data_IF_744538949815
#
_entry.id   IF_744538949815
#
_cell.length_a   1.000
_cell.length_b   1.000
_cell.length_c   1.000
_cell.angle_alpha   90.00
_cell.angle_beta   90.00
_cell.angle_gamma   90.00
#
_symmetry.space_group_name_H-M   'P 1'
#
loop_
_entity.id
_entity.type
_entity.pdbx_description
1 polymer ?
#
# COMPACT_ATOMS: atom_id res chain seq x y z
N UNK A 1 -25.86 -4.83 28.83
CA UNK A 1 -26.63 -4.52 27.45
C UNK A 1 -25.55 -4.59 26.25
N UNK A 2 -26.20 -5.72 25.31
CA UNK A 2 -25.54 -6.44 24.12
C UNK A 2 -24.55 -5.61 23.25
N UNK A 3 -23.66 -5.81 23.40
CA UNK A 3 -22.75 -4.83 22.69
C UNK A 3 -23.30 -4.59 20.79
N UNK A 4 -24.16 -3.19 20.32
CA UNK A 4 -24.96 -3.58 19.51
C UNK A 4 -23.40 -3.41 18.49
N UNK A 5 -23.35 -4.52 17.64
CA UNK A 5 -22.08 -4.99 16.37
C UNK A 5 -22.10 -3.18 15.54
N UNK A 6 -21.09 -3.28 15.15
CA UNK A 6 -21.41 -2.01 14.07
C UNK A 6 -21.75 -2.42 12.91
N UNK A 7 -22.73 -1.80 12.05
CA UNK A 7 -23.02 -2.55 10.61
C UNK A 7 -22.20 -2.43 9.64
N UNK A 8 -21.33 -3.84 9.04
CA UNK A 8 -20.33 -3.29 7.85
C UNK A 8 -20.71 -2.44 7.22
N UNK A 9 -19.73 -1.53 6.74
CA UNK A 9 -20.22 -1.08 5.46
C UNK A 9 -19.53 -1.16 4.16
N UNK A 10 -20.38 -1.25 2.84
CA UNK A 10 -20.02 -1.60 1.66
C UNK A 10 -19.22 -0.31 1.35
N UNK A 11 -18.17 -0.81 0.65
CA UNK A 11 -16.80 -0.39 0.34
C UNK A 11 -16.17 -0.44 -0.52
N UNK A 12 -15.96 0.16 -2.17
CA UNK A 12 -14.91 -0.02 -3.05
C UNK A 12 -13.31 -0.46 -2.31
N UNK A 13 -12.48 -1.32 -3.44
CA UNK A 13 -11.02 -1.32 -2.60
C UNK A 13 -10.74 -0.05 -2.76
N UNK A 14 -10.74 0.96 -3.84
CA UNK A 14 -10.00 2.28 -4.29
C UNK A 14 -10.34 3.11 -2.81
N UNK A 15 -11.53 2.91 -2.63
CA UNK A 15 -12.11 3.60 -1.43
C UNK A 15 -11.34 4.00 0.00
N UNK A 16 -11.14 2.24 -0.15
CA UNK A 16 -10.78 1.67 1.43
C UNK A 16 -9.07 1.98 1.25
N UNK A 17 -8.49 1.55 0.31
CA UNK A 17 -6.76 1.79 0.04
C UNK A 17 -6.68 2.66 0.73
N UNK A 18 -7.48 4.53 0.01
CA UNK A 18 -7.19 5.66 0.22
C UNK A 18 -7.38 5.80 1.61
N UNK A 19 -8.45 5.43 2.81
CA UNK A 19 -8.37 5.21 4.16
C UNK A 19 -7.35 5.72 5.05
N UNK A 20 -6.60 6.65 5.14
CA UNK A 20 -5.29 6.49 5.62
C UNK A 20 -5.30 7.07 7.05
N UNK A 21 -6.63 8.05 7.16
CA UNK A 21 -6.63 8.73 8.41
C UNK A 21 -7.25 7.85 9.54
N UNK A 22 -6.66 7.87 10.60
CA UNK A 22 -7.05 6.99 12.06
C UNK A 22 -7.78 8.14 12.67
N UNK A 23 -9.14 7.23 13.78
CA UNK A 23 -9.67 8.29 14.74
C UNK A 23 -10.00 7.69 15.48
N UNK A 24 -10.03 7.66 16.80
CA UNK A 24 -10.69 7.12 17.74
C UNK A 24 -11.73 8.03 18.70
N UNK A 25 -12.69 7.66 19.00
CA UNK A 25 -13.38 8.29 19.89
C UNK A 25 -13.65 8.13 21.36
N UNK A 26 -13.74 9.53 22.32
CA UNK A 26 -13.03 8.96 23.34
C UNK A 26 -14.12 8.35 24.01
N UNK A 27 -14.41 7.51 24.40
CA UNK A 27 -15.15 6.43 24.69
C UNK A 27 -14.12 5.14 25.31
N UNK A 28 -14.69 4.50 26.73
CA UNK A 28 -13.41 3.57 27.07
C UNK A 28 -13.36 2.25 26.43
N UNK A 29 -13.82 2.09 25.05
CA UNK A 29 -14.22 1.00 23.99
C UNK A 29 -14.22 1.41 22.70
N UNK A 30 -14.23 2.51 22.23
CA UNK A 30 -14.55 3.12 21.10
C UNK A 30 -13.59 2.00 20.19
N UNK A 31 -13.86 1.42 19.18
CA UNK A 31 -13.03 1.18 18.09
C UNK A 31 -12.46 1.97 17.41
N UNK A 32 -11.12 1.44 16.98
CA UNK A 32 -10.30 2.22 15.72
C UNK A 32 -11.25 2.73 14.83
N UNK A 33 -11.21 3.86 14.35
CA UNK A 33 -11.91 4.25 12.63
C UNK A 33 -11.15 4.59 11.83
N UNK A 34 -11.30 4.30 10.41
CA UNK A 34 -10.32 4.74 9.41
C UNK A 34 -11.57 5.69 8.80
N UNK A 35 -11.08 6.90 8.37
CA UNK A 35 -11.71 7.83 8.03
C UNK A 35 -11.35 7.96 6.36
N UNK A 36 -12.23 7.54 5.40
CA UNK A 36 -12.17 7.51 4.38
C UNK A 36 -12.32 9.29 3.89
N UNK A 37 -11.57 9.42 3.04
CA UNK A 37 -11.55 10.96 1.93
C UNK A 37 -12.86 11.57 1.91
N UNK A 38 -13.94 10.46 1.43
CA UNK A 38 -15.18 11.14 1.31
C UNK A 38 -16.18 10.49 2.37
N UNK A 39 -15.55 10.61 3.67
CA UNK A 39 -16.43 10.65 4.97
C UNK A 39 -17.26 9.32 5.62
N UNK A 40 -16.07 8.28 5.23
CA UNK A 40 -16.43 7.03 5.97
C UNK A 40 -16.12 6.78 6.98
N UNK A 41 -17.25 6.37 7.99
CA UNK A 41 -16.45 6.13 9.64
C UNK A 41 -16.15 4.12 9.12
N UNK A 42 -15.01 4.26 9.07
CA UNK A 42 -14.87 2.52 8.64
C UNK A 42 -14.52 1.98 9.77
N UNK A 43 -14.90 1.23 10.15
CA UNK A 43 -14.39 -0.09 11.30
C UNK A 43 -14.78 -1.31 10.91
N UNK A 44 -15.51 -1.72 10.21
CA UNK A 44 -15.92 -3.31 9.54
C UNK A 44 -16.62 -2.76 8.40
N UNK A 45 -16.09 -3.68 7.30
CA UNK A 45 -16.51 -3.06 5.79
C UNK A 45 -17.07 -4.92 5.14
N UNK A 46 -18.14 -4.07 4.46
CA UNK A 46 -18.78 -5.83 3.56
C UNK A 46 -18.04 -5.34 2.38
N UNK A 47 -16.82 -6.61 1.68
CA UNK A 47 -16.29 -6.55 0.28
C UNK A 47 -16.70 -7.68 -0.14
N UNK A 48 -16.41 -7.54 -1.82
CA UNK A 48 -16.74 -8.59 -2.45
C UNK A 48 -16.14 -8.26 -3.34
N UNK A 49 -15.68 -9.45 -4.47
CA UNK A 49 -14.88 -9.69 -5.67
C UNK A 49 -14.59 -11.05 -5.81
N UNK A 50 -13.50 -11.12 -6.63
CA UNK A 50 -12.80 -12.10 -6.91
C UNK A 50 -11.74 -12.29 -6.08
N UNK A 51 -11.83 -13.56 -5.18
CA UNK A 51 -9.90 -14.14 -4.66
C UNK A 51 -9.58 -14.64 -5.00
N UNK A 52 -8.02 -14.32 -5.94
CA UNK A 52 -7.06 -14.82 -6.47
C UNK A 52 -5.79 -15.56 -6.04
N UNK A 53 -5.46 -15.03 -5.19
CA UNK A 53 -4.57 -15.68 -4.06
C UNK A 53 -4.59 -15.95 -2.94
N UNK A 54 -4.35 -16.73 -2.54
CA UNK A 54 -4.20 -17.54 -0.53
C UNK A 54 -2.98 -18.25 -0.39
N UNK A 55 -2.01 -17.66 0.30
CA UNK A 55 -1.41 -18.03 0.62
C UNK A 55 -0.92 -18.29 2.42
N UNK A 56 -0.32 -19.21 3.00
CA UNK A 56 0.06 -19.44 4.64
C UNK A 56 1.31 -19.08 4.61
N UNK A 57 1.96 -17.94 5.03
CA UNK A 57 3.22 -17.80 6.05
C UNK A 57 3.46 -18.09 6.92
N UNK A 58 2.78 -18.93 7.87
CA UNK A 58 2.69 -19.03 9.03
C UNK A 58 2.80 -20.32 8.88
N UNK A 59 3.43 -21.18 10.17
CA UNK A 59 3.46 -22.90 10.37
C UNK A 59 2.05 -23.38 10.29
N UNK A 60 2.53 -24.83 10.52
CA UNK A 60 1.23 -25.43 9.98
C UNK A 60 0.49 -25.23 12.23
N UNK A 61 1.30 -25.38 13.26
CA UNK A 61 0.68 -25.11 14.01
C UNK A 61 0.11 -23.38 14.25
N UNK A 62 0.79 -22.43 13.51
CA UNK A 62 0.74 -21.38 14.01
C UNK A 62 0.19 -20.28 12.29
N UNK A 63 -1.04 -20.64 11.33
CA UNK A 63 -1.33 -20.60 10.40
C UNK A 63 -1.17 -19.07 9.99
N UNK A 64 -0.70 -18.23 9.16
CA UNK A 64 -1.24 -16.91 9.10
C UNK A 64 -0.79 -17.01 7.67
N UNK A 65 -2.67 -16.53 6.98
CA UNK A 65 -3.26 -16.48 5.89
C UNK A 65 -2.88 -15.66 5.36
N UNK A 66 -2.62 -15.16 4.07
CA UNK A 66 -2.31 -13.72 3.35
C UNK A 66 -3.49 -13.53 2.13
N UNK A 67 -4.73 -13.02 1.70
CA UNK A 67 -5.20 -13.43 0.59
C UNK A 67 -5.18 -11.96 -0.20
N UNK A 68 -5.13 -12.05 -1.28
CA UNK A 68 -5.67 -11.56 -2.61
C UNK A 68 -7.12 -11.32 -3.49
N UNK A 69 -7.68 -10.21 -3.02
CA UNK A 69 -9.08 -10.06 -3.63
C UNK A 69 -9.33 -8.93 -4.52
N UNK A 70 -9.96 -8.89 -5.94
CA UNK A 70 -9.82 -8.05 -7.17
C UNK A 70 -11.41 -7.87 -6.90
N UNK A 71 -11.62 -6.26 -6.32
CA UNK A 71 -12.98 -5.87 -6.96
C UNK A 71 -13.40 -6.01 -8.02
N UNK A 72 -15.11 -6.19 -8.68
CA UNK A 72 -15.09 -5.46 -10.10
C UNK A 72 -14.16 -4.69 -10.62
N UNK A 73 -13.91 -3.65 -10.21
CA UNK A 73 -13.19 -2.14 -10.56
C UNK A 73 -12.04 -2.92 -11.03
N UNK A 74 -11.29 -4.02 -10.90
CA UNK A 74 -9.63 -4.40 -10.79
C UNK A 74 -8.91 -3.59 -9.88
N UNK A 75 -9.11 -2.83 -8.61
CA UNK A 75 -8.55 -3.01 -7.41
C UNK A 75 -8.31 -4.12 -6.59
N UNK A 76 -7.55 -4.16 -5.64
CA UNK A 76 -7.10 -4.74 -4.70
C UNK A 76 -7.36 -4.83 -3.54
N UNK A 77 -8.01 -6.11 -2.72
CA UNK A 77 -8.15 -6.35 -1.03
C UNK A 77 -7.13 -6.58 -0.59
N UNK A 78 -6.49 -6.02 0.35
CA UNK A 78 -5.06 -7.66 1.75
C UNK A 78 -5.97 -7.79 2.37
N UNK A 79 -6.47 -9.19 2.42
CA UNK A 79 -6.57 -9.81 3.66
C UNK A 79 -6.11 -10.60 4.23
N UNK A 80 -5.91 -10.67 5.55
CA UNK A 80 -5.13 -11.32 6.56
C UNK A 80 -5.63 -11.83 7.88
N UNK A 81 -5.32 -13.25 7.84
CA UNK A 81 -5.99 -13.77 9.18
C UNK A 81 -4.78 -14.75 9.56
N UNK A 82 -4.61 -14.23 10.40
CA UNK A 82 -4.05 -15.52 11.51
C UNK A 82 -4.11 -16.12 12.98
N UNK A 83 -3.49 -15.96 14.21
CA UNK A 83 -3.81 -16.61 15.47
C UNK A 83 -4.71 -15.85 15.88
N UNK A 84 -4.89 -14.55 15.96
CA UNK A 84 -5.66 -13.89 16.50
C UNK A 84 -7.14 -13.24 15.79
N UNK A 85 -6.95 -14.24 14.79
CA UNK A 85 -8.44 -14.45 14.06
C UNK A 85 -8.42 -15.78 13.28
N UNK A 86 -8.75 -16.59 14.38
CA UNK A 86 -9.06 -18.09 14.07
C UNK A 86 -10.45 -18.25 12.70
N UNK A 87 -11.08 -17.41 13.36
CA UNK A 87 -12.68 -17.27 12.35
C UNK A 87 -12.05 -17.40 10.97
N UNK A 88 -11.19 -16.15 10.41
CA UNK A 88 -10.77 -15.73 9.03
C UNK A 88 -9.66 -16.59 8.66
N UNK A 89 -8.87 -17.24 9.57
CA UNK A 89 -7.96 -18.06 8.69
C UNK A 89 -8.66 -19.50 8.65
N UNK A 90 -9.95 -19.98 9.30
CA UNK A 90 -10.68 -21.29 8.99
C UNK A 90 -11.61 -21.12 7.67
N UNK A 91 -11.79 -19.74 7.66
CA UNK A 91 -12.91 -19.59 6.27
C UNK A 91 -11.63 -19.26 5.01
N UNK A 92 -10.81 -18.95 5.04
CA UNK A 92 -9.77 -18.63 4.39
C UNK A 92 -9.01 -19.81 3.60
N UNK A 93 -8.88 -20.80 4.60
CA UNK A 93 -8.65 -22.46 4.22
C UNK A 93 -9.06 -23.04 3.89
N UNK A 94 -10.49 -23.17 3.95
CA UNK A 94 -11.38 -23.88 3.37
C UNK A 94 -11.84 -23.44 1.69
N UNK A 95 -11.35 -22.23 1.45
CA UNK A 95 -11.94 -22.08 0.04
C UNK A 95 -10.25 -22.04 -0.83
N UNK A 96 -10.99 -22.19 -2.13
CA UNK A 96 -10.09 -22.97 -3.47
C UNK A 96 -10.40 -21.28 -4.26
N UNK A 97 -8.80 -20.50 -4.15
CA UNK A 97 -8.63 -19.53 -5.22
C UNK A 97 -8.60 -20.39 -6.80
N UNK A 98 -8.99 -19.50 -7.92
CA UNK A 98 -9.66 -18.14 -7.65
C UNK A 98 -11.24 -18.58 -7.51
N UNK A 99 -12.13 -17.65 -7.05
CA UNK A 99 -13.15 -17.64 -6.66
C UNK A 99 -14.10 -16.37 -6.48
N UNK A 100 -15.45 -15.99 -6.89
CA UNK A 100 -15.89 -15.26 -6.12
C UNK A 100 -16.56 -14.94 -4.59
N UNK A 101 -16.40 -14.21 -3.91
CA UNK A 101 -16.52 -14.03 -2.34
C UNK A 101 -17.40 -12.65 -1.89
N UNK A 102 -17.85 -12.86 -0.91
CA UNK A 102 -18.15 -11.96 -0.04
C UNK A 102 -17.44 -12.48 1.01
N UNK A 103 -16.78 -11.00 1.98
CA UNK A 103 -16.51 -11.27 3.09
C UNK A 103 -16.47 -9.84 3.92
N UNK A 104 -17.29 -9.97 5.27
CA UNK A 104 -17.23 -9.21 6.21
C UNK A 104 -15.87 -8.82 7.18
N UNK A 105 -15.31 -8.06 7.21
CA UNK A 105 -14.02 -7.93 8.39
C UNK A 105 -14.14 -6.80 8.89
N UNK A 106 -13.21 -6.39 9.79
CA UNK A 106 -12.61 -5.80 10.31
C UNK A 106 -11.24 -4.92 9.81
N UNK A 107 -11.44 -3.82 9.42
CA UNK A 107 -10.29 -3.18 8.82
C UNK A 107 -8.70 -2.97 10.04
N UNK A 108 -7.89 -2.89 9.51
CA UNK A 108 -6.58 -2.42 9.95
C UNK A 108 -6.13 -1.84 9.16
N UNK A 109 -5.33 -0.64 9.78
CA UNK A 109 -4.25 0.09 9.02
C UNK A 109 -2.65 -0.30 9.71
N UNK A 110 -1.78 -0.59 9.01
CA UNK A 110 -0.34 -0.78 9.82
C UNK A 110 0.62 0.37 8.97
N UNK A 111 1.54 0.72 9.15
CA UNK A 111 2.66 1.58 9.14
C UNK A 111 3.67 1.16 9.50
N UNK A 112 4.33 0.22 8.59
CA UNK A 112 5.90 0.37 9.04
C UNK A 112 6.65 1.77 9.76
N UNK A 113 7.48 1.13 10.20
CA UNK A 113 8.48 2.03 11.23
C UNK A 113 9.72 2.94 10.23
N UNK A 114 9.78 2.43 9.19
CA UNK A 114 10.78 2.56 8.15
C UNK A 114 10.14 3.27 7.01
N UNK A 115 8.98 3.49 6.71
CA UNK A 115 7.64 4.32 5.97
C UNK A 115 6.66 5.09 6.15
N UNK A 116 6.86 6.19 5.56
CA UNK A 116 6.11 6.74 5.22
C UNK A 116 3.87 5.89 4.95
N UNK A 117 4.47 4.87 4.29
CA UNK A 117 3.19 3.71 3.21
C UNK A 117 2.29 3.54 4.95
N UNK A 118 0.97 3.91 4.26
CA UNK A 118 -0.14 2.93 5.03
C UNK A 118 -0.87 1.93 4.14
N UNK A 119 -0.66 1.13 4.72
CA UNK A 119 -0.97 -0.24 4.44
C UNK A 119 -2.39 -0.38 4.99
N UNK A 120 -3.70 -0.96 4.20
CA UNK A 120 -5.24 -0.75 4.86
C UNK A 120 -5.28 -2.65 4.34
N UNK A 121 -5.43 -3.33 5.44
CA UNK A 121 -5.71 -4.41 5.35
C UNK A 121 -7.34 -5.32 6.11
N UNK A 122 -7.61 -6.00 5.80
CA UNK A 122 -9.03 -6.58 6.35
C UNK A 122 -8.56 -7.67 7.09
N UNK A 123 -9.42 -7.71 8.05
CA UNK A 123 -9.75 -9.07 9.11
C UNK A 123 -10.54 -9.55 8.97
N UNK A 124 -10.86 -10.40 7.96
CA UNK A 124 -12.08 -11.01 7.85
C UNK A 124 -12.98 -12.03 8.84
N UNK A 125 -14.03 -11.56 9.37
CA UNK A 125 -15.03 -12.44 10.53
C UNK A 125 -15.91 -13.59 10.05
N UNK A 126 -16.11 -13.11 8.79
CA UNK A 126 -16.99 -14.10 7.60
C UNK A 126 -16.81 -14.13 6.20
N UNK A 127 -16.47 -14.78 5.73
CA UNK A 127 -16.24 -15.69 4.56
C UNK A 127 -16.77 -16.16 3.57
N UNK A 128 -17.71 -15.90 2.43
CA UNK A 128 -18.32 -16.89 1.68
C UNK A 128 -18.07 -16.94 0.39
N UNK A 129 -18.24 -18.31 -0.36
CA UNK A 129 -18.24 -18.35 -1.80
C UNK A 129 -19.32 -17.97 -2.12
N UNK A 130 -19.78 -16.99 -3.33
CA UNK A 130 -21.20 -16.67 -3.85
C UNK A 130 -21.05 -16.79 -5.65
N UNK A 131 -22.25 -16.19 -6.03
CA UNK A 131 -22.01 -16.16 -7.41
C UNK A 131 -21.94 -15.08 -7.82
N UNK A 132 -21.35 -14.51 -9.32
CA UNK A 132 -20.90 -13.29 -9.70
C UNK A 132 -22.17 -12.36 -9.55
N UNK A 133 -23.32 -12.79 -9.95
CA UNK A 133 -24.70 -11.96 -9.62
C UNK A 133 -24.62 -11.41 -7.77
N UNK A 134 -24.14 -11.96 -6.95
CA UNK A 134 -24.18 -11.37 -5.85
C UNK A 134 -22.79 -10.26 -5.52
N UNK A 135 -22.60 -10.37 -5.89
CA UNK A 135 -21.06 -9.29 -6.10
C UNK A 135 -21.45 -8.32 -7.24
N UNK A 136 -22.18 -8.49 -8.26
CA UNK A 136 -22.41 -7.43 -8.60
C UNK A 136 -23.50 -6.48 -7.63
N UNK A 137 -24.83 -7.08 -7.29
CA UNK A 137 -25.18 -6.87 -6.14
C UNK A 137 -24.85 -6.12 -4.71
N UNK A 138 -23.24 -6.74 -4.39
CA UNK A 138 -22.57 -5.94 -3.40
C UNK A 138 -21.97 -4.64 -4.10
N UNK A 139 -21.96 -4.27 -5.64
CA UNK A 139 -20.50 -3.86 -5.99
C UNK A 139 -22.20 -2.82 -5.76
N UNK A 140 -23.53 -2.43 -6.90
CA UNK A 140 -24.25 -1.69 -6.59
C UNK A 140 -24.42 -1.08 -5.33
N UNK A 141 -24.31 -1.75 -4.16
CA UNK A 141 -24.79 -0.97 -2.70
C UNK A 141 -23.58 -0.39 -2.61
N UNK A 142 -22.34 -0.62 -2.70
CA UNK A 142 -21.18 0.12 -2.32
C UNK A 142 -21.14 1.25 -2.95
N UNK A 143 -21.18 1.35 -4.45
CA UNK A 143 -21.92 2.65 -5.12
C UNK A 143 -22.56 3.39 -5.13
N UNK A 144 -23.73 3.27 -4.27
CA UNK A 144 -24.83 3.93 -3.59
C UNK A 144 -24.27 4.52 -2.23
N UNK A 145 -23.79 3.78 -2.09
CA UNK A 145 -23.20 4.30 -0.55
C UNK A 145 -21.91 5.18 -0.88
N UNK A 146 -21.01 5.18 -1.59
CA UNK A 146 -20.03 6.03 -2.24
C UNK A 146 -20.60 7.21 -2.26
N UNK A 147 -21.97 7.39 -3.82
CA UNK A 147 -22.41 8.18 -4.50
C UNK A 147 -23.52 8.72 -3.56
N UNK A 148 -23.93 8.76 -2.11
CA UNK A 148 -24.79 9.31 -1.27
C UNK A 148 -23.74 10.18 -0.53
N UNK A 149 -22.42 9.59 -0.43
CA UNK A 149 -21.16 11.13 0.56
C UNK A 149 -20.93 11.69 -0.59
N UNK A 150 -20.35 11.81 -1.74
CA UNK A 150 -20.27 12.15 -2.51
C UNK A 150 -21.42 13.61 -3.20
N UNK A 151 -22.73 13.44 -3.30
CA UNK A 151 -23.67 14.44 -3.32
C UNK A 151 -23.80 15.11 -1.67
N UNK A 152 -23.63 14.52 -0.35
CA UNK A 152 -23.70 15.22 0.48
C UNK A 152 -22.29 16.14 0.75
N UNK A 153 -21.21 15.48 -0.07
CA UNK A 153 -19.92 16.54 0.14
C UNK A 153 -20.55 17.71 -0.49
N UNK A 154 -20.56 17.12 -1.78
CA UNK A 154 -21.13 18.60 -2.59
C UNK A 154 -22.13 19.44 -2.17
N UNK A 155 -23.17 18.77 -1.61
CA UNK A 155 -24.17 19.56 -0.87
C UNK A 155 -23.94 20.80 0.19
N UNK A 156 -22.77 20.49 1.00
CA UNK A 156 -21.87 21.01 2.29
C UNK A 156 -21.17 22.16 0.84
N UNK A 157 -20.30 21.79 0.19
CA UNK A 157 -19.85 22.96 -0.92
C UNK A 157 -20.83 23.76 -1.01
N UNK A 158 -21.93 23.49 -1.40
CA UNK A 158 -22.87 24.01 -2.05
C UNK A 158 -23.90 25.01 -1.10
N UNK A 159 -23.17 25.16 -0.10
CA UNK A 159 -24.18 25.30 1.17
C UNK A 159 -25.50 24.93 1.46
N UNK A 160 -26.07 23.99 1.00
CA UNK A 160 -27.23 23.10 0.45
C UNK A 160 -27.61 21.99 1.84
N UNK A 161 -28.50 21.83 1.99
CA UNK A 161 -28.96 20.31 2.89
C UNK A 161 -28.63 19.05 2.50
N UNK A 162 -27.58 18.18 3.15
CA UNK A 162 -27.09 16.97 2.74
C UNK A 162 -28.11 15.68 3.16
N UNK A 163 -28.50 15.04 2.43
CA UNK A 163 -29.61 14.00 2.47
C UNK A 163 -28.31 13.00 3.11
N UNK A 164 -27.99 12.80 4.38
CA UNK A 164 -26.90 11.90 4.67
C UNK A 164 -27.66 11.36 6.39
N UNK A 165 -27.65 10.51 6.34
CA UNK A 165 -27.46 9.93 8.26
C UNK A 165 -26.30 10.21 8.61
N UNK A 166 -26.42 10.83 10.44
CA UNK A 166 -25.74 10.94 11.01
C UNK A 166 -24.32 10.77 11.25
N UNK A 167 -24.31 9.00 10.64
CA UNK A 167 -22.98 8.59 10.89
C UNK A 167 -22.27 9.02 9.56
N UNK A 168 -22.37 9.32 8.96
CA UNK A 168 -22.31 9.83 7.41
C UNK A 168 -21.66 11.77 7.37
N UNK A 169 -22.57 12.07 8.24
CA UNK A 169 -22.88 13.74 8.31
C UNK A 169 -20.99 14.20 9.46
N UNK A 170 -21.44 12.89 10.25
CA UNK A 170 -19.88 12.95 11.29
C UNK A 170 -18.62 12.26 10.87
N UNK A 171 -18.98 11.56 9.71
CA UNK A 171 -17.43 11.42 8.90
C UNK A 171 -17.23 11.97 8.15
N UNK A 172 -17.91 13.06 7.62
CA UNK A 172 -18.06 13.82 6.02
C UNK A 172 -17.17 15.25 7.01
N UNK A 173 -17.91 15.26 8.29
CA UNK A 173 -16.78 16.56 9.09
C UNK A 173 -15.67 15.88 9.52
N UNK A 174 -15.41 14.85 9.85
CA UNK A 174 -14.26 14.24 10.28
C UNK A 174 -13.54 14.09 8.92
N UNK A 175 -13.89 13.88 7.97
CA UNK A 175 -12.96 14.23 6.58
C UNK A 175 -12.53 15.46 6.29
N UNK A 176 -13.29 16.52 6.33
CA UNK A 176 -12.90 17.95 5.87
C UNK A 176 -11.69 18.16 7.03
N UNK A 177 -11.90 17.55 8.21
CA UNK A 177 -10.63 18.24 9.28
C UNK A 177 -9.86 17.48 9.18
N UNK A 178 -9.43 16.21 8.32
CA UNK A 178 -8.45 15.44 8.38
C UNK A 178 -7.63 15.68 7.04
N UNK A 179 -8.25 15.70 6.04
CA UNK A 179 -7.99 15.85 4.32
C UNK A 179 -7.94 17.52 4.14
N UNK A 180 -7.03 18.04 3.90
CA UNK A 180 -7.23 19.14 2.87
C UNK A 180 -7.49 19.41 1.87
N UNK A 181 -7.04 18.15 0.84
CA UNK A 181 -7.57 18.26 -0.41
C UNK A 181 -8.18 16.92 -0.92
N UNK A 182 -9.44 17.13 -1.19
CA UNK A 182 -10.27 15.79 -1.47
C UNK A 182 -10.66 15.87 -3.15
N UNK A 183 -9.85 15.17 -3.80
CA UNK A 183 -10.53 15.11 -4.92
C UNK A 183 -12.19 14.05 -5.37
N UNK A 184 -13.15 15.08 -5.26
CA UNK A 184 -14.20 13.90 -5.50
C UNK A 184 -14.35 13.93 -6.81
N UNK A 185 -13.54 14.10 -8.03
CA UNK A 185 -13.82 14.41 -9.36
C UNK A 185 -13.30 12.42 -9.69
N UNK A 186 -12.18 12.29 -8.89
CA UNK A 186 -11.30 10.86 -8.94
C UNK A 186 -12.81 10.12 -8.23
N UNK A 187 -13.20 10.02 -7.68
CA UNK A 187 -14.56 9.13 -6.85
C UNK A 187 -15.35 8.92 -7.60
N UNK A 188 -15.92 10.43 -8.72
CA UNK A 188 -16.97 10.30 -9.48
C UNK A 188 -16.41 9.31 -10.96
N UNK A 189 -15.57 9.40 -11.40
CA UNK A 189 -14.62 8.59 -12.05
C UNK A 189 -14.70 6.98 -11.57
N UNK A 190 -14.26 6.43 -10.52
CA UNK A 190 -14.53 5.07 -9.91
C UNK A 190 -16.03 4.61 -9.98
N UNK A 191 -17.12 5.74 -9.60
CA UNK A 191 -18.36 5.14 -9.92
C UNK A 191 -18.68 5.07 -11.12
N UNK A 192 -18.63 6.06 -12.03
CA UNK A 192 -18.36 5.53 -13.44
C UNK A 192 -17.92 4.51 -13.80
N UNK A 193 -16.63 4.46 -13.54
CA UNK A 193 -16.05 2.55 -13.98
C UNK A 193 -16.59 1.59 -13.38
N UNK A 194 -16.91 1.55 -12.14
CA UNK A 194 -17.90 0.53 -11.70
C UNK A 194 -19.11 0.72 -11.99
N UNK A 195 -20.09 1.47 -12.03
CA UNK A 195 -21.26 1.49 -12.50
C UNK A 195 -21.55 0.46 -14.55
N UNK A 196 -20.15 1.09 -15.13
CA UNK A 196 -20.30 0.82 -16.75
C UNK A 196 -20.13 -0.69 -16.75
N UNK A 197 -19.11 -1.35 -16.01
CA UNK A 197 -18.54 -2.57 -15.51
C UNK A 197 -20.22 -3.39 -15.23
N UNK A 198 -20.36 -3.07 -14.15
CA UNK A 198 -21.92 -3.53 -14.12
C UNK A 198 -23.07 -3.54 -15.17
N UNK A 199 -23.22 -2.36 -15.96
CA UNK A 199 -24.16 -2.61 -16.92
C UNK A 199 -23.86 -3.07 -17.79
N UNK A 200 -23.12 -4.14 -18.15
CA UNK A 200 -22.13 -5.00 -19.49
C UNK A 200 -21.69 -4.62 -20.69
N UNK A 201 -21.67 -3.19 -20.33
CA UNK A 201 -21.14 -2.29 -21.59
C UNK A 201 -19.96 -2.33 -21.58
N UNK A 202 -18.69 -2.82 -20.82
CA UNK A 202 -17.54 -3.41 -20.66
C UNK A 202 -17.41 -4.49 -20.94
N UNK A 203 -16.75 -5.31 -21.93
CA UNK A 203 -16.48 -6.32 -21.62
C UNK A 203 -15.67 -7.13 -20.78
N UNK A 204 -16.12 -8.03 -19.89
CA UNK A 204 -15.44 -8.42 -18.67
C UNK A 204 -13.61 -8.41 -18.67
N UNK A 205 -13.26 -7.46 -18.29
CA UNK A 205 -11.50 -7.53 -18.39
C UNK A 205 -11.56 -8.89 -18.23
N UNK A 206 -10.51 -9.00 -18.77
CA UNK A 206 -9.38 -9.67 -18.53
C UNK A 206 -8.79 -9.50 -17.21
N UNK A 207 -8.84 -10.91 -17.03
CA UNK A 207 -7.76 -10.68 -15.25
C UNK A 207 -6.09 -10.56 -16.38
N UNK A 208 -6.22 -9.37 -16.56
CA UNK A 208 -4.73 -8.63 -16.75
C UNK A 208 -3.99 -9.48 -15.44
N UNK A 209 -3.08 -10.55 -16.17
CA UNK A 209 -2.18 -11.00 -15.57
C UNK A 209 -1.20 -9.59 -14.38
N UNK A 210 -1.77 -9.79 -13.15
CA UNK A 210 -0.56 -8.77 -12.35
C UNK A 210 0.43 -9.68 -12.20
N UNK A 211 1.64 -8.83 -11.62
CA UNK A 211 2.61 -9.90 -11.14
C UNK A 211 2.36 -10.42 -10.23
N UNK A 212 3.49 -11.83 -10.36
CA UNK A 212 3.65 -12.85 -9.51
C UNK A 212 2.56 -12.32 -7.58
N UNK A 213 1.74 -13.09 -7.54
CA UNK A 213 1.81 -12.74 -5.66
C UNK A 213 2.99 -12.64 -4.79
N UNK A 214 3.92 -12.20 -4.99
CA UNK A 214 5.18 -12.11 -3.67
C UNK A 214 5.13 -11.90 -2.15
N UNK A 215 3.23 -11.68 -2.55
CA UNK A 215 3.11 -11.27 -0.70
C UNK A 215 3.81 -10.14 0.13
N UNK A 216 4.58 -9.28 -0.59
CA UNK A 216 4.89 -8.21 -0.68
C UNK A 216 4.15 -7.00 -1.30
N UNK A 217 3.73 -6.49 0.01
CA UNK A 217 2.63 -4.71 -0.45
C UNK A 217 3.63 -4.42 -1.47
N UNK A 218 2.74 -3.62 -2.85
CA UNK A 218 3.02 -3.40 -3.50
C UNK A 218 2.63 -1.73 -2.89
N UNK A 219 3.35 -0.71 -3.43
CA UNK A 219 2.99 0.64 -2.77
C UNK A 219 1.65 1.33 -3.32
N UNK A 220 1.15 2.07 -3.09
CA UNK A 220 -0.14 2.55 -3.28
C UNK A 220 0.51 3.65 -4.65
N UNK A 221 1.57 4.33 -4.93
CA UNK A 221 2.13 4.89 -5.84
C UNK A 221 2.44 4.49 -7.09
N UNK A 222 2.31 3.00 -7.29
CA UNK A 222 2.36 2.56 -8.71
C UNK A 222 1.70 1.83 -9.28
N UNK A 223 0.29 2.78 -9.49
CA UNK A 223 -1.19 2.72 -9.88
C UNK A 223 -1.36 4.02 -10.89
N UNK A 224 -0.56 4.90 -11.16
CA UNK A 224 -0.52 6.09 -11.95
C UNK A 224 -0.07 5.94 -13.92
N UNK A 225 0.14 4.63 -13.84
CA UNK A 225 0.93 4.17 -14.93
C UNK A 225 0.22 3.83 -15.87
N UNK A 226 -0.61 3.80 -17.04
CA UNK A 226 -1.35 2.94 -17.86
C UNK A 226 -0.11 2.36 -18.92
N UNK A 227 -0.61 0.66 -18.88
CA UNK A 227 0.01 0.08 -19.13
C UNK A 227 0.30 -0.16 -21.08
N UNK A 228 1.37 0.29 -22.18
CA UNK A 228 1.42 0.13 -23.12
C UNK A 228 1.56 -1.28 -23.60
N UNK A 229 0.61 -2.02 -24.52
CA UNK A 229 0.78 -3.03 -25.23
C UNK A 229 2.36 -3.53 -25.62
N UNK A 230 2.18 -4.83 -25.53
CA UNK A 230 3.59 -5.30 -25.93
C UNK A 230 3.76 -6.53 -27.99
N UNK A 231 4.71 -6.20 -28.25
CA UNK A 231 5.54 -6.91 -28.97
C UNK A 231 6.10 -8.03 -28.73
N UNK A 232 5.97 -8.97 -29.23
CA UNK A 232 6.78 -10.33 -29.05
C UNK A 232 7.86 -10.51 -30.24
N UNK A 233 8.75 -11.22 -29.54
CA UNK A 233 9.31 -12.16 -29.77
C UNK A 233 11.08 -12.48 -29.90
N UNK A 234 11.12 -13.89 -29.04
CA UNK A 234 12.06 -14.37 -29.32
C UNK A 234 13.62 -14.10 -29.25
N UNK A 235 14.73 -14.73 -28.40
CA UNK A 235 15.94 -15.47 -28.37
C UNK A 235 17.19 -15.12 -28.53
N UNK A 236 17.76 -14.36 -27.66
CA UNK A 236 19.39 -15.37 -27.43
C UNK A 236 20.15 -14.76 -26.49
N UNK A 237 20.96 -15.23 -25.79
CA UNK A 237 21.91 -14.95 -24.43
C UNK A 237 23.07 -14.88 -25.65
N UNK A 238 24.20 -14.26 -24.42
CA UNK A 238 24.62 -12.75 -24.39
C UNK A 238 26.29 -12.45 -25.51
N UNK A 239 26.90 -11.88 -25.67
CA UNK A 239 28.14 -11.45 -24.80
C UNK A 239 28.24 -9.95 -24.12
N UNK A 240 29.35 -9.76 -22.99
CA UNK A 240 29.91 -8.60 -22.33
C UNK A 240 30.50 -7.63 -23.19
N UNK A 241 30.75 -6.61 -22.92
CA UNK A 241 31.53 -5.38 -22.43
C UNK A 241 31.47 -4.44 -23.42
N UNK A 242 31.82 -3.00 -22.80
CA UNK A 242 32.34 -1.96 -22.89
C UNK A 242 31.56 -1.20 -24.27
N UNK A 243 31.50 0.41 -23.63
CA UNK A 243 31.41 1.53 -23.15
C UNK A 243 31.60 2.34 -24.13
N UNK A 244 31.55 3.68 -23.25
CA UNK A 244 31.89 5.04 -24.21
C UNK A 244 31.14 5.78 -25.16
N UNK A 245 30.64 6.92 -24.62
CA UNK A 245 30.68 8.37 -24.54
C UNK A 245 29.75 9.03 -24.49
N UNK A 246 29.56 10.01 -23.26
CA UNK A 246 29.93 11.37 -23.07
C UNK A 246 29.33 12.09 -23.99
N UNK A 247 28.60 13.16 -23.62
CA UNK A 247 29.21 14.57 -22.89
C UNK A 247 27.70 15.51 -22.46
N UNK A 248 27.87 16.12 -21.56
CA UNK A 248 28.55 16.85 -20.85
C UNK A 248 27.46 18.15 -20.13
N UNK A 249 28.04 18.47 -18.89
CA UNK A 249 28.13 19.65 -17.94
C UNK A 249 28.83 19.96 -16.69
N UNK A 250 30.25 20.23 -16.65
CA UNK A 250 31.08 20.33 -15.67
C UNK A 250 30.46 21.53 -14.36
N UNK A 251 31.97 21.30 -13.61
CA UNK A 251 31.66 22.22 -12.55
C UNK A 251 30.99 21.49 -11.54
N UNK A 252 32.53 21.20 -10.84
CA UNK A 252 33.72 21.23 -10.22
C UNK A 252 33.74 20.22 -9.77
N UNK A 253 35.51 19.30 -9.80
CA UNK A 253 35.96 18.11 -9.28
C UNK A 253 37.49 18.91 -8.51
N UNK A 254 37.01 18.20 -7.31
CA UNK A 254 37.90 17.85 -6.31
C UNK A 254 37.82 16.07 -6.93
N UNK A 255 38.89 15.16 -7.08
CA UNK A 255 38.62 13.98 -8.05
C UNK A 255 37.68 13.47 -6.79
N UNK A 256 36.72 12.76 -7.56
CA UNK A 256 35.78 11.85 -6.37
C UNK A 256 36.26 10.71 -6.19
N UNK A 257 37.50 10.33 -7.06
CA UNK A 257 38.13 9.42 -6.72
C UNK A 257 39.24 9.66 -5.07
N UNK A 258 39.53 10.77 -5.16
CA UNK A 258 40.18 11.35 -3.84
C UNK A 258 39.22 11.43 -2.63
N UNK A 259 38.47 11.84 -2.94
CA UNK A 259 36.64 11.93 -1.68
C UNK A 259 36.72 9.93 -1.61
N UNK A 260 36.47 9.62 -2.43
CA UNK A 260 36.04 8.00 -2.40
C UNK A 260 37.04 7.40 -1.47
N UNK A 261 38.45 7.82 -1.69
CA UNK A 261 39.66 7.23 -0.61
C UNK A 261 40.01 7.86 0.66
N UNK A 262 39.21 8.94 0.55
CA UNK A 262 39.10 9.54 2.25
C UNK A 262 38.07 8.90 3.23
N UNK A 263 36.60 8.72 2.39
CA UNK A 263 35.87 7.89 3.06
C UNK A 263 36.13 6.62 3.44
N UNK A 264 37.33 5.82 2.53
CA UNK A 264 37.49 3.97 2.84
C UNK A 264 38.40 4.60 4.16
N UNK A 265 39.81 5.30 4.11
CA UNK A 265 40.34 5.38 5.19
C UNK A 265 39.84 6.13 6.33
N UNK A 266 38.73 6.34 6.34
CA UNK A 266 37.82 6.80 7.58
C UNK A 266 37.13 5.80 8.30
N UNK A 267 36.43 5.36 7.20
CA UNK A 267 35.88 3.76 7.51
C UNK A 267 36.84 2.81 8.28
N UNK A 268 37.87 2.70 7.59
CA UNK A 268 38.80 2.05 8.56
C UNK A 268 39.66 2.30 9.74
N UNK A 269 40.15 3.78 9.29
CA UNK A 269 40.00 4.46 10.79
C UNK A 269 39.50 4.01 12.26
N UNK A 270 38.41 4.47 11.96
CA UNK A 270 37.03 3.93 13.09
C UNK A 270 36.43 2.77 13.20
N UNK A 271 37.15 1.78 12.56
CA UNK A 271 36.52 0.38 12.56
C UNK A 271 37.57 -0.26 13.60
N UNK A 272 37.59 -0.28 14.94
CA UNK A 272 37.90 -0.44 16.09
C UNK A 272 38.12 -1.80 16.32
N UNK A 273 36.77 -2.76 15.84
CA UNK A 273 36.82 -3.81 16.65
C UNK A 273 36.39 -4.62 15.63
N UNK A 274 36.47 -4.54 14.00
CA UNK A 274 36.12 -5.15 12.83
C UNK A 274 34.45 -5.83 12.83
N UNK A 275 33.54 -4.80 13.38
CA UNK A 275 32.65 -5.20 13.40
C UNK A 275 31.82 -3.95 12.57
N UNK A 276 32.27 -2.58 11.85
CA UNK A 276 32.00 -2.13 10.96
C UNK A 276 31.52 -0.82 11.77
N UNK A 277 31.51 0.48 11.15
CA UNK A 277 31.26 1.83 11.90
C UNK A 277 29.65 2.07 11.04
N UNK A 278 29.47 2.94 12.53
CA UNK A 278 27.90 3.46 12.84
C UNK A 278 27.56 4.39 11.52
N UNK A 279 26.96 4.89 10.79
CA UNK A 279 27.03 5.88 10.13
C UNK A 279 26.95 6.67 10.66
N UNK A 280 25.84 7.23 11.78
CA UNK A 280 26.21 8.63 12.83
C UNK A 280 27.54 8.80 13.16
N UNK A 281 28.52 7.94 12.89
CA UNK A 281 30.16 8.21 13.93
C UNK A 281 30.55 8.92 12.15
N UNK A 282 30.26 8.03 10.61
CA UNK A 282 30.63 8.25 9.64
C UNK A 282 30.52 9.35 9.46
N UNK A 283 29.29 9.47 9.63
CA UNK A 283 28.66 11.21 8.93
C UNK A 283 29.95 12.54 10.20
N UNK A 284 29.56 11.96 11.56
CA UNK A 284 30.51 13.07 12.46
C UNK A 284 31.25 13.58 11.73
N UNK A 285 32.73 12.92 11.46
CA UNK A 285 33.68 12.96 11.20
C UNK A 285 33.99 13.12 9.27
N UNK A 286 33.09 12.98 8.51
CA UNK A 286 33.09 13.06 7.53
C UNK A 286 32.99 14.34 7.15
N UNK A 287 31.98 14.76 8.15
CA UNK A 287 31.48 16.48 8.00
C UNK A 287 33.12 17.31 9.24
N UNK A 288 33.40 16.55 9.71
CA UNK A 288 34.69 17.06 10.03
C UNK A 288 35.78 17.23 9.21
N UNK A 289 35.92 16.78 8.31
CA UNK A 289 36.94 16.46 6.64
C UNK A 289 36.18 17.30 5.82
N UNK A 290 34.97 18.14 6.02
CA UNK A 290 34.77 18.82 4.81
C UNK A 290 34.37 18.24 3.98
N UNK A 291 33.61 16.61 3.94
CA UNK A 291 32.46 15.64 3.29
C UNK A 291 30.87 16.33 3.69
N UNK A 292 30.57 17.70 3.25
CA UNK A 292 28.64 17.24 3.54
C UNK A 292 28.01 15.75 3.41
N UNK A 293 26.98 15.64 4.31
CA UNK A 293 26.16 14.66 4.16
C UNK A 293 25.66 14.23 3.51
N UNK A 294 25.32 15.03 2.34
CA UNK A 294 24.68 14.63 1.23
C UNK A 294 25.79 13.46 -0.34
N UNK A 295 26.95 14.13 0.30
CA UNK A 295 27.87 13.84 -0.65
C UNK A 295 28.91 12.49 0.17
N UNK A 296 28.74 12.36 1.50
CA UNK A 296 28.80 11.41 2.05
C UNK A 296 28.14 9.92 1.61
N UNK A 297 26.86 10.18 1.35
CA UNK A 297 25.94 9.39 1.45
C UNK A 297 26.10 8.50 -0.05
N UNK A 298 26.09 9.73 -1.02
CA UNK A 298 26.22 9.84 -2.48
C UNK A 298 27.94 8.38 -2.69
N UNK A 299 28.63 8.73 -1.62
CA UNK A 299 30.36 7.87 -1.92
C UNK A 299 30.31 6.95 -1.24
N UNK A 300 29.43 6.80 -0.51
CA UNK A 300 28.89 5.64 0.31
C UNK A 300 28.45 4.48 -0.89
N UNK A 301 27.74 5.06 -1.46
CA UNK A 301 26.90 4.32 -2.25
C UNK A 301 27.90 3.90 -3.23
N UNK A 302 28.20 4.68 -4.21
CA UNK A 302 28.97 4.84 -5.12
C UNK A 302 30.17 3.56 -4.42
N UNK A 303 31.70 3.73 -3.90
CA UNK A 303 31.96 2.29 -3.29
C UNK A 303 31.22 1.31 -2.49
N UNK A 304 29.90 0.86 -2.52
CA UNK A 304 29.13 -0.52 -2.19
C UNK A 304 28.91 -0.31 -3.79
N UNK A 305 28.88 -0.31 -4.67
CA UNK A 305 28.59 -0.43 -5.88
C UNK A 305 29.64 -0.90 -6.52
N UNK A 306 30.89 -0.36 -6.36
CA UNK A 306 32.20 -1.16 -6.80
C UNK A 306 32.73 -2.44 -5.78
N UNK A 307 31.76 -2.48 -4.28
CA UNK A 307 32.25 -3.48 -4.21
C UNK A 307 33.74 -3.03 -2.79
N UNK A 308 33.43 -1.74 -2.52
CA UNK A 308 34.63 -1.78 -1.96
C UNK A 308 34.41 -1.29 -0.49
N UNK A 309 33.07 -1.46 -0.28
CA UNK A 309 32.57 -1.16 1.13
C UNK A 309 31.41 -1.99 1.37
N UNK A 310 31.20 -2.12 2.06
CA UNK A 310 29.65 -3.35 2.27
C UNK A 310 28.81 -2.49 3.90
N UNK A 311 27.42 -3.35 4.05
CA UNK A 311 26.94 -3.16 5.46
C UNK A 311 26.81 -4.36 6.29
N UNK A 312 27.31 -4.96 7.20
CA UNK A 312 27.48 -6.35 7.73
C UNK A 312 26.13 -6.52 8.57
N UNK A 313 25.59 -5.04 8.61
CA UNK A 313 24.33 -4.56 10.05
C UNK A 313 23.88 -3.29 9.39
N UNK A 314 22.53 -3.40 9.90
CA UNK A 314 21.74 -2.11 9.63
C UNK A 314 22.23 -0.80 9.84
N UNK A 315 22.69 0.07 9.14
CA UNK A 315 23.64 1.31 9.64
C UNK A 315 25.07 1.34 9.96
N UNK A 316 25.21 0.36 9.25
CA UNK A 316 27.11 0.18 9.56
C UNK A 316 27.56 -0.22 8.24
N UNK A 317 28.81 0.48 8.41
CA UNK A 317 29.41 0.37 7.20
C UNK A 317 31.31 -0.31 7.26
N UNK A 318 31.82 -1.47 5.92
CA UNK A 318 33.02 -1.46 6.46
C UNK A 318 33.57 -1.41 5.17
N UNK A 319 34.89 -1.49 5.32
CA UNK A 319 35.54 -2.18 3.78
C UNK A 319 35.53 -3.52 3.37
N UNK A 320 35.27 -3.77 2.09
CA UNK A 320 35.47 -5.09 1.64
C UNK A 320 36.59 -6.04 2.05
#
# INVERSE_FOLDING_TARGET
MARRREPALPVLAQELSRARKTHVEDREYSPTYLISEMGAKISRVLIGGVLTDIENRGSEDDPFYMARMIDPNGDTYYLRAGQYNPEGAAALSRIEAPCHVIAVGRVRSYSPDDSDAVYVSVQPENLRKVSEQEVSVWAVKACNSLMRRLKGAQALSDASDPELGMREQEGLALAQEKYETVSTESYAGLLYDCLKYLSGETPATTLTEKPPFTGEFETAEAMETPPATPAETEADAPPEAATAAEESSDEEQASDADAEAAVLDLVTKLDDQGEGVLYDKLRDNAVAAGIDTTRLDELLDSLNDQGLTYQPAFNRFRVA
#
